data_IF_923446164120
#
_entry.id   IF_923446164120
#
_cell.length_a   1.000
_cell.length_b   1.000
_cell.length_c   1.000
_cell.angle_alpha   90.00
_cell.angle_beta   90.00
_cell.angle_gamma   90.00
#
_symmetry.space_group_name_H-M   'P 1'
#
loop_
_entity.id
_entity.type
_entity.pdbx_description
1 polymer ?
#
# COMPACT_ATOMS: atom_id res chain seq x y z
N UNK A 1 -25.04 -11.07 3.93
CA UNK A 1 -25.04 -9.50 3.83
C UNK A 1 -23.23 -9.29 4.50
N UNK A 2 -22.73 -10.24 3.80
CA UNK A 2 -20.73 -10.87 4.88
C UNK A 2 -19.63 -9.82 3.85
N UNK A 3 -20.09 -9.87 3.27
CA UNK A 3 -18.50 -9.87 1.96
C UNK A 3 -18.44 -7.97 1.98
N UNK A 4 -19.56 -7.20 2.34
CA UNK A 4 -19.18 -5.71 2.34
C UNK A 4 -18.61 -5.07 3.21
N UNK A 5 -18.55 -5.85 4.50
CA UNK A 5 -18.56 -5.50 6.08
C UNK A 5 -16.70 -5.77 5.99
N UNK A 6 -15.96 -7.00 5.95
CA UNK A 6 -14.97 -7.62 5.71
C UNK A 6 -14.14 -6.65 4.50
N UNK A 7 -14.44 -5.92 3.31
CA UNK A 7 -13.86 -4.94 2.36
C UNK A 7 -13.71 -3.84 3.37
N UNK A 8 -14.60 -3.52 4.25
CA UNK A 8 -14.52 -2.14 4.98
C UNK A 8 -13.49 -1.78 5.67
N UNK A 9 -13.18 -2.96 6.35
CA UNK A 9 -12.62 -3.15 7.59
C UNK A 9 -10.73 -3.49 6.77
N UNK A 10 -10.54 -4.33 5.69
CA UNK A 10 -9.35 -4.06 5.06
C UNK A 10 -8.97 -2.99 4.15
N UNK A 11 -10.37 -2.12 3.83
CA UNK A 11 -9.46 -0.59 3.08
C UNK A 11 -9.29 0.23 4.63
N UNK A 12 -9.96 0.18 5.87
CA UNK A 12 -9.85 0.67 7.17
C UNK A 12 -8.40 0.34 7.18
N UNK A 13 -7.99 -0.39 7.34
CA UNK A 13 -6.63 -1.09 7.64
C UNK A 13 -5.38 -0.66 6.69
N UNK A 14 -5.90 -0.47 5.73
CA UNK A 14 -5.47 -0.80 4.63
C UNK A 14 -4.92 1.23 4.68
N UNK A 15 -6.31 1.98 4.80
CA UNK A 15 -5.53 3.70 5.00
C UNK A 15 -4.82 4.19 6.30
N UNK A 16 -4.92 3.12 7.46
CA UNK A 16 -4.01 3.39 8.36
C UNK A 16 -2.52 2.81 8.39
N UNK A 17 -2.13 1.85 7.57
CA UNK A 17 -1.01 1.26 7.20
C UNK A 17 -0.28 2.73 6.32
N UNK A 18 -1.26 2.92 5.40
CA UNK A 18 -0.70 4.07 4.61
C UNK A 18 -0.23 5.22 4.72
N UNK A 19 -1.08 6.21 5.72
CA UNK A 19 -0.89 7.05 6.75
C UNK A 19 0.12 6.45 7.94
N UNK A 20 0.62 5.80 7.86
CA UNK A 20 1.69 5.49 8.77
C UNK A 20 1.12 5.39 10.46
N UNK A 21 0.07 4.90 10.66
CA UNK A 21 -0.41 4.95 12.05
C UNK A 21 -0.27 3.44 12.84
N UNK A 22 0.03 2.48 11.54
CA UNK A 22 0.97 1.21 11.85
C UNK A 22 1.52 1.14 10.57
N UNK A 23 2.84 0.45 11.15
CA UNK A 23 3.98 -0.33 10.63
C UNK A 23 5.31 1.10 11.16
N UNK A 24 6.33 0.57 10.22
CA UNK A 24 7.42 0.90 10.45
C UNK A 24 7.95 2.14 9.52
N UNK A 25 8.21 3.43 9.98
CA UNK A 25 8.38 4.47 9.64
C UNK A 25 9.10 4.41 7.72
N UNK A 26 9.67 3.46 7.28
CA UNK A 26 10.27 3.01 5.94
C UNK A 26 9.29 2.70 5.09
N UNK A 27 8.78 1.61 5.71
CA UNK A 27 7.69 0.44 5.10
C UNK A 27 6.47 1.68 4.64
N UNK A 28 5.94 2.75 5.71
CA UNK A 28 5.05 3.52 5.76
C UNK A 28 5.30 4.59 4.79
N UNK A 29 6.55 4.86 4.13
CA UNK A 29 6.90 5.69 3.09
C UNK A 29 6.96 6.04 1.85
N UNK A 30 7.24 3.70 1.81
CA UNK A 30 7.18 3.29 0.44
C UNK A 30 5.39 3.24 0.04
N UNK A 31 4.60 3.18 1.65
CA UNK A 31 3.57 2.67 0.85
C UNK A 31 2.67 4.20 0.85
N UNK A 32 3.03 5.09 1.06
CA UNK A 32 2.38 6.28 0.54
C UNK A 32 2.30 6.59 -0.73
N UNK A 33 2.89 5.79 -1.77
CA UNK A 33 2.27 6.07 -3.13
C UNK A 33 1.28 5.33 -3.35
N UNK A 34 0.91 4.03 -2.47
CA UNK A 34 -0.17 3.16 -2.85
C UNK A 34 -1.53 3.54 -2.87
N UNK A 35 -2.30 3.93 -4.14
CA UNK A 35 -3.30 4.39 -4.13
C UNK A 35 -4.60 3.14 -4.97
N UNK A 36 -5.53 3.13 -3.94
CA UNK A 36 -6.38 1.86 -4.25
C UNK A 36 -7.40 2.31 -5.85
N UNK A 37 -6.98 2.06 -6.80
CA UNK A 37 -8.28 2.16 -8.09
C UNK A 37 -9.07 1.12 -8.32
N UNK A 38 -9.36 -0.12 -7.94
CA UNK A 38 -10.70 -0.89 -7.14
C UNK A 38 -10.50 -1.65 -6.98
N UNK A 39 -11.71 -1.72 -6.03
CA UNK A 39 -11.53 -2.59 -4.37
C UNK A 39 -13.16 -3.58 -4.57
N UNK A 40 -13.01 -4.58 -5.03
CA UNK A 40 -14.36 -5.86 -4.63
C UNK A 40 -14.22 -6.50 -3.69
N UNK A 41 -14.98 -8.00 -3.54
CA UNK A 41 -14.55 -8.89 -2.89
C UNK A 41 -14.34 -9.79 -3.19
N UNK A 42 -12.93 -9.83 -2.36
CA UNK A 42 -11.79 -10.76 -2.98
C UNK A 42 -10.72 -10.56 -3.80
N UNK A 43 -10.92 -8.90 -4.39
CA UNK A 43 -10.02 -8.62 -5.10
C UNK A 43 -9.85 -6.76 -4.90
N UNK A 44 -8.24 -6.37 -4.90
CA UNK A 44 -7.81 -5.29 -4.75
C UNK A 44 -6.90 -4.86 -5.85
N UNK A 45 -7.40 -3.85 -6.78
CA UNK A 45 -5.76 -3.71 -7.01
C UNK A 45 -5.46 -2.03 -6.71
N UNK A 46 -4.03 -1.77 -6.95
CA UNK A 46 -3.63 -0.29 -6.29
C UNK A 46 -2.53 -0.22 -7.43
N UNK A 47 -2.76 1.06 -8.12
CA UNK A 47 -1.40 2.06 -8.40
C UNK A 47 -0.44 2.14 -7.36
N UNK A 48 1.15 2.21 -7.97
CA UNK A 48 2.12 2.00 -7.03
C UNK A 48 2.91 3.60 -7.27
N UNK A 49 3.46 4.66 -6.61
CA UNK A 49 3.72 5.51 -7.39
C UNK A 49 5.27 5.39 -6.03
N UNK A 50 6.23 4.64 -6.61
CA UNK A 50 7.75 4.60 -6.08
C UNK A 50 8.17 6.06 -5.69
N UNK A 51 8.45 6.49 -4.60
CA UNK A 51 9.19 7.52 -4.61
C UNK A 51 10.74 7.29 -5.20
N UNK A 52 11.73 8.26 -5.83
CA UNK A 52 12.83 8.12 -5.91
C UNK A 52 13.62 8.22 -4.62
N UNK A 53 13.29 8.42 -3.51
CA UNK A 53 13.96 8.52 -1.95
C UNK A 53 14.20 6.69 -1.52
N UNK A 54 13.26 6.08 -2.29
CA UNK A 54 13.44 4.39 -2.28
C UNK A 54 13.96 4.00 -3.58
N UNK A 55 14.92 4.38 -4.12
CA UNK A 55 15.54 3.92 -5.35
C UNK A 55 16.92 4.04 -4.76
N UNK A 56 17.98 3.14 -5.53
CA UNK A 56 19.51 3.37 -5.60
C UNK A 56 20.06 3.83 -6.46
N UNK A 57 21.22 3.81 -6.09
CA UNK A 57 22.05 5.41 -6.96
C UNK A 57 21.80 4.97 -8.24
N UNK A 58 21.42 3.80 -8.74
CA UNK A 58 20.92 3.34 -10.10
C UNK A 58 19.90 3.58 -10.77
N UNK A 59 18.86 4.30 -9.77
CA UNK A 59 17.01 4.42 -9.89
C UNK A 59 17.00 2.66 -9.97
N UNK A 60 17.49 1.73 -10.01
CA UNK A 60 17.03 0.50 -8.99
C UNK A 60 15.70 0.75 -8.02
N UNK A 61 14.81 0.16 -7.82
CA UNK A 61 14.02 -0.54 -6.58
C UNK A 61 14.67 -1.47 -6.04
N UNK A 62 14.54 -1.65 -5.00
CA UNK A 62 14.72 -3.23 -3.91
C UNK A 62 13.24 -3.85 -4.29
N UNK A 63 14.22 -4.96 -4.63
CA UNK A 63 13.10 -6.18 -4.88
C UNK A 63 11.94 -6.22 -3.46
N UNK A 64 12.80 -6.42 -2.69
CA UNK A 64 12.01 -6.74 -1.21
C UNK A 64 11.05 -5.62 -0.69
N UNK A 65 11.18 -4.33 -1.95
CA UNK A 65 9.99 -3.03 -1.54
C UNK A 65 8.83 -3.44 -1.97
N UNK A 66 8.41 -4.43 -3.14
CA UNK A 66 7.42 -4.80 -3.70
C UNK A 66 7.03 -6.26 -3.38
N UNK A 67 7.66 -7.36 -2.39
CA UNK A 67 7.18 -8.46 -2.04
C UNK A 67 6.67 -8.75 -0.95
#
# INVERSE_FOLDING_TARGET
MEGGDSLKKSLASLHDLINGKIGHALETRVLQGLHVTHAKRSFMRFDFLVSNAVSDVGGNWSVGALA
#
